data_IF_025154569117
#
_entry.id   IF_025154569117
#
_cell.length_a   1.000
_cell.length_b   1.000
_cell.length_c   1.000
_cell.angle_alpha   90.00
_cell.angle_beta   90.00
_cell.angle_gamma   90.00
#
_symmetry.space_group_name_H-M   'P 1'
#
loop_
_entity.id
_entity.type
_entity.pdbx_description
1 polymer ?
#
# COMPACT_ATOMS: atom_id res chain seq x y z
N UNK A 1 1.78 -3.37 -6.29
CA UNK A 1 0.25 -3.81 -6.55
C UNK A 1 -0.15 -2.39 -5.13
N UNK A 2 -0.63 -1.86 -5.76
CA UNK A 2 -1.32 -0.43 -5.49
C UNK A 2 -2.72 -0.54 -4.89
N UNK A 3 -3.96 -1.45 -5.17
CA UNK A 3 -4.86 -1.88 -4.70
C UNK A 3 -5.28 -2.44 -3.08
N UNK A 4 -4.07 -3.38 -2.47
CA UNK A 4 -4.11 -4.27 -1.85
C UNK A 4 -4.27 -3.11 -0.10
N UNK A 5 -3.48 -2.15 -0.54
CA UNK A 5 -3.09 -0.97 0.21
C UNK A 5 -4.58 -0.10 1.07
N UNK A 6 -5.49 0.31 -0.11
CA UNK A 6 -6.82 0.56 0.58
C UNK A 6 -7.73 -0.35 1.23
N UNK A 7 -7.94 -1.34 1.19
CA UNK A 7 -8.44 -2.47 2.23
C UNK A 7 -8.05 -2.37 3.56
N UNK A 8 -6.70 -2.25 3.85
CA UNK A 8 -6.26 -2.40 5.33
C UNK A 8 -6.58 -1.00 5.44
N UNK A 9 -6.66 0.31 5.61
CA UNK A 9 -7.03 1.67 5.67
C UNK A 9 -8.88 1.52 6.04
N UNK A 10 -9.11 0.76 5.60
CA UNK A 10 -10.75 0.97 5.82
C UNK A 10 -11.17 -0.26 7.17
N UNK A 11 -10.49 -1.00 7.51
CA UNK A 11 -10.66 -2.10 8.30
C UNK A 11 -9.90 -1.42 9.61
N UNK A 12 -8.87 -0.74 9.69
CA UNK A 12 -8.06 -0.23 10.70
C UNK A 12 -8.92 1.06 11.56
N UNK A 13 -9.75 1.75 10.70
CA UNK A 13 -10.12 3.08 11.05
C UNK A 13 -11.12 2.69 12.38
N UNK A 14 -11.49 1.43 12.50
CA UNK A 14 -12.23 0.83 13.72
C UNK A 14 -11.35 0.53 15.04
N UNK A 15 -10.00 0.51 14.73
CA UNK A 15 -9.02 0.13 15.53
C UNK A 15 -8.44 1.17 16.25
N UNK A 16 -8.50 2.84 15.27
CA UNK A 16 -7.77 3.55 15.57
C UNK A 16 -8.53 4.88 15.29
N UNK A 17 -10.30 5.11 15.47
CA UNK A 17 -11.30 6.11 15.60
C UNK A 17 -10.80 7.63 15.65
N UNK A 18 -9.86 7.96 16.22
CA UNK A 18 -9.08 8.99 16.16
C UNK A 18 -8.20 9.41 14.75
N UNK A 19 -7.56 8.69 14.24
CA UNK A 19 -6.42 8.67 13.17
C UNK A 19 -7.71 9.23 11.75
N UNK A 20 -7.32 10.73 11.23
CA UNK A 20 -8.03 10.83 10.23
C UNK A 20 -8.13 9.85 8.89
N UNK A 21 -9.19 9.36 8.00
CA UNK A 21 -8.67 8.86 7.33
C UNK A 21 -7.78 8.63 6.17
N UNK A 22 -7.13 9.97 5.56
CA UNK A 22 -6.24 10.48 4.81
C UNK A 22 -5.24 10.02 5.45
N UNK A 23 -4.81 9.73 6.99
CA UNK A 23 -3.67 9.29 7.61
C UNK A 23 -3.28 8.04 6.92
N UNK A 24 -4.32 7.11 7.19
CA UNK A 24 -4.30 5.67 7.41
C UNK A 24 -4.30 5.46 5.44
N UNK A 25 -4.52 6.17 4.47
CA UNK A 25 -4.46 6.00 3.41
C UNK A 25 -2.93 6.40 2.66
N UNK A 26 -2.35 7.30 3.31
CA UNK A 26 -1.39 7.67 3.18
C UNK A 26 -0.38 6.69 3.85
N UNK A 27 -0.64 6.65 5.32
CA UNK A 27 0.42 5.18 5.74
C UNK A 27 0.31 4.06 4.63
N UNK A 28 -0.45 3.75 4.06
CA UNK A 28 -0.63 2.72 3.12
C UNK A 28 0.59 2.73 2.05
N UNK A 29 0.74 3.81 1.60
CA UNK A 29 1.78 3.92 0.40
C UNK A 29 3.14 5.13 1.14
N UNK A 30 2.91 4.95 1.95
CA UNK A 30 4.07 5.76 2.90
C UNK A 30 5.66 5.69 2.40
N UNK A 31 5.89 4.52 2.73
CA UNK A 31 6.89 4.08 1.55
C UNK A 31 7.08 4.25 0.21
N UNK A 32 6.37 4.29 -0.33
CA UNK A 32 6.38 4.43 -2.08
C UNK A 32 6.31 6.30 -2.13
N UNK A 33 6.14 6.87 -1.23
CA UNK A 33 6.36 7.98 -1.51
C UNK A 33 7.40 8.91 -1.04
N UNK A 34 8.25 7.74 0.36
CA UNK A 34 9.22 8.48 0.37
C UNK A 34 10.67 7.66 -0.77
N UNK A 35 10.58 6.90 -0.98
CA UNK A 35 10.82 6.02 -2.89
C UNK A 35 11.12 6.75 -3.98
N UNK A 36 10.29 7.99 -3.81
CA UNK A 36 9.78 8.98 -5.13
C UNK A 36 11.34 9.79 -5.01
N UNK A 37 10.99 10.47 -3.47
CA UNK A 37 12.24 11.50 -3.19
C UNK A 37 14.10 10.60 -3.48
N UNK A 38 13.42 9.58 -3.24
CA UNK A 38 15.41 8.49 -3.26
C UNK A 38 15.68 8.39 -4.95
N UNK A 39 14.13 8.03 -5.62
CA UNK A 39 14.41 8.37 -7.21
C UNK A 39 14.22 8.76 -7.97
N UNK A 40 13.96 10.00 -7.46
CA UNK A 40 14.35 11.56 -8.03
C UNK A 40 15.88 11.96 -7.95
N UNK A 41 16.78 11.68 -6.52
CA UNK A 41 18.17 12.07 -6.32
C UNK A 41 18.66 10.82 -7.01
N UNK A 42 18.37 10.20 -7.84
CA UNK A 42 19.21 8.82 -8.18
C UNK A 42 19.58 7.90 -6.95
N UNK A 43 19.32 8.05 -5.95
CA UNK A 43 19.63 6.80 -4.83
C UNK A 43 18.74 5.01 -5.34
N UNK A 44 17.43 5.50 -5.72
CA UNK A 44 16.82 4.14 -5.84
C UNK A 44 16.43 4.04 -7.59
N UNK A 45 16.20 3.10 -7.86
CA UNK A 45 15.43 2.97 -9.47
C UNK A 45 14.56 2.08 -9.90
N UNK A 46 13.56 2.43 -10.82
CA UNK A 46 12.85 1.30 -11.47
C UNK A 46 13.29 0.81 -12.77
N UNK A 47 13.84 -0.43 -13.26
CA UNK A 47 14.15 -0.57 -14.42
C UNK A 47 12.87 -1.74 -15.04
N UNK A 48 12.44 -1.88 -16.72
CA UNK A 48 11.87 -3.11 -16.81
C UNK A 48 13.02 -4.28 -16.87
N UNK A 49 12.02 -5.19 -16.80
CA UNK A 49 13.01 -6.99 -16.80
C UNK A 49 12.86 -6.89 -17.97
N UNK A 50 12.38 -6.57 -19.30
CA UNK A 50 12.11 -6.84 -20.45
C UNK A 50 12.55 -5.77 -21.08
N UNK A 51 13.08 -5.02 -22.31
CA UNK A 51 13.02 -3.71 -22.35
C UNK A 51 12.15 -3.72 -23.88
N UNK A 52 12.09 -4.81 -24.13
CA UNK A 52 11.08 -4.67 -25.10
C UNK A 52 9.39 -4.84 -24.66
N UNK A 53 9.31 -5.23 -23.48
CA UNK A 53 7.66 -4.81 -22.96
C UNK A 53 8.18 -4.04 -21.93
N UNK A 54 8.25 -2.81 -21.58
CA UNK A 54 8.49 -1.89 -20.67
C UNK A 54 7.63 -1.84 -19.48
N UNK A 55 6.20 -1.84 -19.84
CA UNK A 55 5.46 -1.73 -18.97
C UNK A 55 4.43 -2.96 -18.63
N UNK A 56 4.83 -4.13 -19.19
CA UNK A 56 4.52 -5.66 -18.45
C UNK A 56 4.02 -5.87 -16.97
N UNK A 57 2.91 -6.25 -16.87
CA UNK A 57 2.27 -6.39 -15.50
C UNK A 57 3.33 -7.52 -14.75
N UNK A 58 4.06 -6.89 -13.57
CA UNK A 58 5.14 -7.70 -12.95
C UNK A 58 6.24 -7.66 -13.61
N UNK A 59 6.66 -6.38 -14.62
CA UNK A 59 7.96 -6.64 -15.35
C UNK A 59 8.92 -5.46 -14.77
N UNK A 60 8.62 -4.80 -13.36
CA UNK A 60 9.46 -4.28 -12.93
C UNK A 60 10.74 -4.81 -12.38
N UNK A 61 11.85 -4.35 -12.29
CA UNK A 61 13.04 -4.81 -11.30
C UNK A 61 13.09 -3.03 -10.84
N UNK A 62 12.94 -3.02 -8.97
CA UNK A 62 12.75 -2.27 -8.60
C UNK A 62 13.99 -1.88 -7.57
N UNK A 63 15.23 -1.22 -7.50
CA UNK A 63 16.02 -1.12 -6.72
C UNK A 63 16.22 -0.15 -5.57
N UNK A 64 15.28 -0.38 -5.09
CA UNK A 64 14.66 0.39 -3.94
C UNK A 64 15.43 -0.05 -2.28
N UNK A 65 16.32 0.24 -2.64
CA UNK A 65 17.71 -0.28 -1.50
C UNK A 65 17.75 -0.04 -0.29
N UNK A 66 17.21 1.34 -0.01
CA UNK A 66 17.63 2.33 1.06
C UNK A 66 15.99 2.03 1.64
N UNK A 67 14.75 2.93 0.89
CA UNK A 67 13.44 2.79 1.43
C UNK A 67 12.92 1.30 1.69
N UNK A 68 12.66 0.28 0.95
CA UNK A 68 12.17 -0.83 1.02
C UNK A 68 13.36 -1.79 1.08
N UNK A 69 14.42 -1.62 1.99
CA UNK A 69 15.57 -2.49 2.87
C UNK A 69 13.99 -3.02 3.97
N UNK A 70 14.59 -4.22 4.59
CA UNK A 70 13.36 -4.46 6.10
C UNK A 70 14.45 -3.41 6.84
N UNK A 71 15.22 -3.18 7.15
CA UNK A 71 15.62 -2.19 8.30
C UNK A 71 15.35 -0.55 7.87
N UNK A 72 15.60 0.16 6.69
CA UNK A 72 14.62 1.06 6.31
C UNK A 72 13.34 1.45 6.29
N UNK A 73 12.23 0.47 6.04
CA UNK A 73 11.39 0.33 5.89
C UNK A 73 10.88 0.46 7.90
N UNK A 74 11.66 -0.47 8.43
CA UNK A 74 11.47 -0.38 9.88
C UNK A 74 11.88 0.98 10.35
N UNK A 75 12.71 1.88 10.17
CA UNK A 75 12.78 3.21 10.75
C UNK A 75 12.19 4.00 9.83
N UNK A 76 11.56 3.93 8.63
CA UNK A 76 10.60 4.70 7.97
C UNK A 76 9.17 4.91 8.83
N UNK A 77 8.58 3.55 8.35
CA UNK A 77 7.77 3.01 10.01
C UNK A 77 7.79 3.53 11.22
N UNK A 78 8.97 3.67 12.12
CA UNK A 78 8.84 3.84 13.10
C UNK A 78 8.90 5.37 13.35
N UNK A 79 9.61 5.94 12.29
CA UNK A 79 9.25 7.74 12.36
C UNK A 79 8.02 7.77 12.17
N UNK A 80 7.25 7.42 11.00
CA UNK A 80 5.94 7.93 10.75
C UNK A 80 4.89 7.59 12.17
N UNK A 81 4.92 6.46 12.99
CA UNK A 81 4.34 6.36 14.12
C UNK A 81 4.73 7.40 14.91
N UNK A 82 6.09 7.45 14.81
CA UNK A 82 6.52 8.70 15.95
C UNK A 82 5.73 9.69 15.79
N UNK A 83 5.67 10.71 14.63
CA UNK A 83 4.95 11.51 14.45
C UNK A 83 3.66 11.52 14.71
N UNK A 84 3.23 10.22 13.93
CA UNK A 84 1.58 10.06 14.30
C UNK A 84 1.42 9.49 15.96
N UNK A 85 2.11 9.41 16.79
CA UNK A 85 1.95 9.27 18.09
C UNK A 85 2.21 10.72 18.89
N UNK A 86 3.04 11.47 18.40
CA UNK A 86 3.13 13.03 19.26
C UNK A 86 1.58 13.58 18.41
N UNK A 87 0.92 13.43 17.49
CA UNK A 87 -0.30 14.34 16.79
C UNK A 87 -1.00 13.14 17.39
N UNK A 88 -1.76 12.36 17.12
CA UNK A 88 -2.69 11.67 17.66
C UNK A 88 -2.84 10.79 18.81
N UNK A 89 -1.65 10.63 19.64
CA UNK A 89 -1.78 9.79 20.81
C UNK A 89 -1.18 8.52 20.34
N UNK A 90 -0.46 7.62 21.60
CA UNK A 90 0.62 6.71 21.42
C UNK A 90 0.35 5.66 20.80
N UNK A 91 -1.64 5.17 20.82
CA UNK A 91 -2.01 4.15 20.05
C UNK A 91 -2.25 4.32 18.32
N UNK A 92 -2.27 5.67 18.76
CA UNK A 92 -2.43 6.17 16.47
C UNK A 92 -0.82 5.64 16.32
N UNK A 93 -0.23 5.99 17.03
CA UNK A 93 1.42 6.25 16.25
C UNK A 93 1.57 4.53 15.85
N UNK A 94 1.23 3.43 17.10
CA UNK A 94 1.47 2.15 16.79
C UNK A 94 0.56 1.41 15.74
N UNK A 95 -0.69 2.32 15.37
CA UNK A 95 -1.39 1.72 14.61
C UNK A 95 -0.71 2.39 12.68
N UNK A 96 -0.43 3.85 12.76
CA UNK A 96 0.04 4.11 11.63
C UNK A 96 1.92 3.35 10.90
N UNK A 97 3.01 3.18 12.28
CA UNK A 97 3.61 2.43 12.33
C UNK A 97 3.43 0.73 11.70
N UNK A 98 2.79 0.12 11.88
CA UNK A 98 2.13 -1.09 11.57
C UNK A 98 1.49 -0.95 10.09
N UNK A 99 1.14 0.04 10.16
CA UNK A 99 0.23 0.08 8.45
C UNK A 99 0.92 0.29 7.18
N UNK A 100 2.30 1.19 7.57
CA UNK A 100 3.66 1.26 6.72
C UNK A 100 3.94 0.28 6.70
N UNK A 101 4.29 -0.62 7.89
CA UNK A 101 5.09 -1.78 7.88
C UNK A 101 4.84 -3.05 6.65
N UNK A 102 3.28 -2.83 6.86
CA UNK A 102 2.35 -3.91 5.98
C UNK A 102 2.67 -4.18 4.68
N UNK A 103 3.16 -2.63 4.48
CA UNK A 103 3.47 -2.64 3.06
C UNK A 103 4.80 -3.07 2.60
N UNK A 104 6.18 -3.84 3.45
CA UNK A 104 6.78 -4.20 2.87
C UNK A 104 6.46 -5.68 3.46
N UNK A 105 6.06 -6.21 4.42
CA UNK A 105 5.47 -7.78 4.23
C UNK A 105 5.09 -7.90 2.90
N UNK A 106 4.23 -7.15 2.81
CA UNK A 106 3.02 -7.42 1.12
C UNK A 106 3.93 -7.27 0.21
N UNK A 107 5.05 -6.34 0.24
CA UNK A 107 6.71 -6.45 -0.78
C UNK A 107 7.52 -7.95 -0.51
N UNK A 108 7.45 -8.52 0.19
CA UNK A 108 8.33 -9.61 0.20
C UNK A 108 7.37 -10.88 -0.35
N UNK A 109 6.10 -11.12 -0.40
CA UNK A 109 5.43 -11.63 -0.67
C UNK A 109 5.58 -11.67 -2.28
N UNK A 110 5.60 -10.34 -3.30
CA UNK A 110 5.53 -10.24 -4.42
C UNK A 110 6.66 -9.82 -5.53
N UNK A 111 7.45 -9.47 -4.55
CA UNK A 111 8.97 -9.10 -5.08
C UNK A 111 9.57 -10.62 -5.47
N UNK A 112 10.66 -10.32 -6.12
CA UNK A 112 11.21 -11.23 -6.66
C UNK A 112 12.62 -11.17 -5.79
N UNK A 113 13.76 -11.79 -6.16
CA UNK A 113 14.71 -11.52 -4.40
C UNK A 113 15.25 -10.23 -4.44
N UNK A 114 15.08 -9.02 -4.52
CA UNK A 114 15.31 -7.93 -4.31
C UNK A 114 15.47 -7.05 -3.96
N UNK A 115 14.87 -7.01 -2.76
CA UNK A 115 14.34 -6.59 -1.65
C UNK A 115 15.21 -6.81 -0.89
N UNK A 116 16.55 -5.65 -0.12
CA UNK A 116 17.70 -5.93 0.87
C UNK A 116 17.40 -5.90 2.29
N UNK A 117 17.99 -6.59 3.06
CA UNK A 117 17.97 -6.44 4.44
C UNK A 117 18.64 -5.04 4.99
N UNK A 118 19.65 -4.85 4.63
CA UNK A 118 20.21 -3.49 5.13
C UNK A 118 19.65 -2.42 4.14
N UNK A 119 20.02 -0.97 4.79
CA UNK A 119 19.40 -0.01 3.35
C UNK A 119 21.24 0.03 2.70
N UNK A 120 20.98 0.34 1.69
CA UNK A 120 22.19 0.49 0.31
C UNK A 120 22.83 -0.97 0.07
N UNK A 121 21.69 -2.25 0.69
CA UNK A 121 22.19 -3.07 0.03
C UNK A 121 23.74 -3.63 0.81
N UNK A 122 24.02 -2.89 2.14
CA UNK A 122 25.07 -3.15 3.22
C UNK A 122 25.26 -4.31 3.63
N UNK A 123 26.72 -4.69 3.01
CA UNK A 123 26.97 -6.34 3.31
C UNK A 123 26.93 -7.49 2.44
N UNK A 124 26.11 -6.56 1.14
CA UNK A 124 25.60 -7.89 0.23
C UNK A 124 25.09 -9.33 0.93
N UNK A 125 23.93 -8.79 1.73
CA UNK A 125 23.51 -10.06 2.35
C UNK A 125 22.21 -10.68 1.37
N UNK A 126 21.90 -11.28 1.46
CA UNK A 126 20.68 -11.96 0.42
C UNK A 126 19.65 -11.02 0.33
N UNK A 127 19.41 -11.32 -0.83
CA UNK A 127 18.03 -10.24 -1.31
C UNK A 127 16.81 -11.58 -0.75
N UNK A 128 15.91 -10.63 -0.51
CA UNK A 128 14.42 -11.12 0.05
C UNK A 128 13.06 -11.06 -1.48
N UNK A 129 12.34 -11.94 -1.16
CA UNK A 129 11.35 -11.92 -2.07
C UNK A 129 10.92 -13.22 -2.52
N UNK A 130 9.64 -13.77 -2.48
CA UNK A 130 9.20 -14.88 -2.53
C UNK A 130 8.65 -14.96 -4.14
N UNK A 131 8.99 -13.84 -5.19
CA UNK A 131 8.76 -14.00 -6.50
C UNK A 131 6.98 -14.14 -6.68
N UNK A 132 5.99 -13.76 -6.52
CA UNK A 132 4.74 -13.61 -7.23
C UNK A 132 4.38 -12.71 -8.42
N UNK A 133 5.42 -11.95 -8.51
CA UNK A 133 5.27 -11.64 -9.67
C UNK A 133 5.83 -11.80 -11.05
N UNK A 134 6.45 -13.07 -10.49
CA UNK A 134 7.10 -13.92 -11.91
C UNK A 134 5.60 -14.79 -12.70
N UNK A 135 5.19 -14.61 -11.46
CA UNK A 135 3.21 -15.32 -12.53
C UNK A 135 2.30 -14.39 -11.98
N UNK A 136 2.42 -13.50 -13.28
CA UNK A 136 1.59 -12.51 -13.53
C UNK A 136 -0.10 -12.61 -13.35
N UNK A 137 -0.60 -13.49 -14.01
CA UNK A 137 -1.81 -14.06 -13.65
C UNK A 137 -2.28 -14.63 -12.11
N UNK A 138 -1.39 -14.64 -11.63
CA UNK A 138 -1.67 -14.79 -9.73
C UNK A 138 -1.88 -13.95 -9.41
N UNK A 139 -0.32 -12.97 -9.59
CA UNK A 139 -0.64 -11.89 -9.07
C UNK A 139 -1.77 -11.07 -8.91
N UNK A 140 -2.28 -10.42 -10.08
CA UNK A 140 -3.62 -9.82 -10.61
C UNK A 140 -4.72 -10.50 -10.43
N UNK A 141 -5.20 -12.00 -9.89
CA UNK A 141 -5.84 -12.52 -9.36
C UNK A 141 -5.95 -12.02 -7.19
N UNK A 142 -4.72 -12.09 -7.43
CA UNK A 142 -4.58 -11.58 -5.72
C UNK A 142 -4.46 -10.22 -5.35
N UNK A 143 -4.46 -9.29 -6.71
CA UNK A 143 -4.49 -7.98 -6.25
C UNK A 143 -6.28 -7.95 -6.57
N UNK A 144 -6.71 -8.46 -7.20
CA UNK A 144 -8.30 -8.40 -7.52
C UNK A 144 -8.77 -8.59 -5.85
N UNK A 145 -8.61 -9.97 -5.42
CA UNK A 145 -9.04 -10.23 -4.24
C UNK A 145 -9.05 -9.52 -3.34
N UNK A 146 -7.73 -8.25 -3.43
CA UNK A 146 -7.49 -7.03 -2.20
C UNK A 146 -8.63 -6.50 -2.60
N UNK A 147 -8.60 -5.86 -3.98
CA UNK A 147 -9.72 -4.66 -4.08
C UNK A 147 -11.04 -5.21 -4.05
N UNK A 148 -11.20 -6.63 -4.01
CA UNK A 148 -12.77 -6.53 -4.06
C UNK A 148 -12.83 -6.76 -1.99
N UNK A 149 -11.82 -7.27 -1.63
CA UNK A 149 -12.07 -7.34 0.00
C UNK A 149 -11.87 -5.78 0.53
N UNK A 150 -10.91 -4.70 0.35
CA UNK A 150 -10.83 -3.59 0.66
C UNK A 150 -12.12 -2.60 0.38
N UNK A 151 -12.92 -2.71 -0.97
CA UNK A 151 -13.62 -2.09 -1.06
C UNK A 151 -15.06 -2.73 -0.07
N UNK A 152 -15.24 -3.79 -0.17
CA UNK A 152 -15.67 -4.51 0.92
C UNK A 152 -15.73 -3.86 2.36
N UNK A 153 -14.89 -3.52 2.64
CA UNK A 153 -14.42 -2.89 4.23
C UNK A 153 -14.39 -1.68 3.96
N UNK A 154 -14.13 -1.02 2.93
CA UNK A 154 -14.76 0.49 3.21
C UNK A 154 -16.30 0.57 3.04
N UNK A 155 -16.91 -0.12 2.37
CA UNK A 155 -18.56 -0.06 2.35
C UNK A 155 -18.69 -0.20 3.68
N UNK A 156 -18.16 -1.09 4.56
CA UNK A 156 -18.82 -1.71 5.96
C UNK A 156 -18.35 -0.50 6.86
N UNK A 157 -16.99 -0.19 6.72
CA UNK A 157 -16.89 1.14 7.30
C UNK A 157 -17.78 2.36 7.00
N UNK A 158 -17.71 2.79 5.71
CA UNK A 158 -18.86 3.72 5.53
C UNK A 158 -20.32 3.79 5.89
N UNK A 159 -20.65 2.67 5.93
CA UNK A 159 -22.42 2.29 6.09
C UNK A 159 -21.88 2.29 7.74
N UNK A 160 -21.63 1.93 8.38
CA UNK A 160 -21.67 1.94 9.86
C UNK A 160 -21.70 3.60 10.28
N UNK A 161 -20.49 4.52 9.71
CA UNK A 161 -20.79 5.56 10.07
C UNK A 161 -22.20 6.53 9.36
N UNK A 162 -22.82 5.95 8.35
CA UNK A 162 -24.20 6.30 8.24
C UNK A 162 -24.86 6.17 9.10
N UNK A 163 -24.97 4.94 9.57
CA UNK A 163 -25.93 4.53 10.39
C UNK A 163 -26.24 5.26 11.68
N UNK A 164 -24.54 5.94 12.27
CA UNK A 164 -24.86 6.81 13.05
C UNK A 164 -24.91 8.11 13.02
N UNK A 165 -25.67 8.54 11.90
CA UNK A 165 -26.17 10.10 11.52
C UNK A 165 -27.36 9.97 11.77
N UNK A 166 -27.81 11.28 12.12
CA UNK A 166 -29.10 12.33 12.29
C UNK A 166 -29.66 12.26 10.59
N UNK A 167 -29.18 12.34 9.54
CA UNK A 167 -29.27 12.03 8.27
C UNK A 167 -28.91 10.69 7.64
N UNK A 168 -29.67 10.35 7.86
CA UNK A 168 -29.23 8.11 7.69
C UNK A 168 -29.59 8.04 5.87
N UNK A 169 -30.60 8.49 5.35
CA UNK A 169 -30.53 7.97 4.06
C UNK A 169 -29.54 8.93 3.22
N UNK A 170 -29.72 10.50 3.21
CA UNK A 170 -28.32 11.10 2.79
C UNK A 170 -26.74 10.09 2.93
N UNK A 171 -26.29 10.15 4.36
CA UNK A 171 -25.71 9.24 4.30
C UNK A 171 -25.19 8.16 3.68
N UNK A 172 -26.47 7.12 3.94
CA UNK A 172 -26.08 5.68 3.15
C UNK A 172 -26.03 6.28 1.69
N UNK A 173 -26.58 7.07 1.06
CA UNK A 173 -26.16 7.11 -0.66
C UNK A 173 -25.00 7.91 -0.61
N UNK A 174 -24.16 8.34 0.50
CA UNK A 174 -22.90 9.29 -0.20
C UNK A 174 -21.93 7.79 0.52
N UNK A 175 -22.46 7.15 1.37
CA UNK A 175 -21.69 5.91 1.58
C UNK A 175 -21.53 4.22 0.28
N UNK A 176 -22.50 4.43 -0.43
CA UNK A 176 -22.88 3.61 -1.55
C UNK A 176 -22.25 4.21 -3.14
N UNK A 177 -22.62 5.55 -2.91
CA UNK A 177 -21.26 6.10 -4.22
C UNK A 177 -20.17 7.06 -4.04
N UNK A 178 -19.87 6.95 -3.09
CA UNK A 178 -18.04 6.79 -2.67
C UNK A 178 -17.33 5.54 -2.81
N UNK A 179 -17.99 4.41 -2.12
CA UNK A 179 -17.66 2.87 -2.49
C UNK A 179 -17.70 2.65 -3.73
N UNK A 180 -18.55 2.66 -4.86
CA UNK A 180 -18.94 2.71 -6.22
C UNK A 180 -17.75 2.93 -6.94
N UNK A 181 -17.31 4.66 -6.98
CA UNK A 181 -16.36 5.50 -7.21
C UNK A 181 -15.01 4.79 -7.10
N UNK A 182 -14.92 4.76 -5.53
CA UNK A 182 -13.48 3.73 -5.34
C UNK A 182 -13.36 2.41 -6.16
N UNK A 183 -14.34 1.79 -5.81
CA UNK A 183 -13.88 0.06 -6.69
C UNK A 183 -13.78 0.67 -8.02
N UNK A 184 -14.76 1.55 -8.80
CA UNK A 184 -14.83 1.50 -10.30
C UNK A 184 -13.01 2.00 -10.65
N UNK A 185 -12.60 3.21 -9.29
CA UNK A 185 -10.81 3.64 -9.42
C UNK A 185 -10.06 2.58 -9.32
N UNK A 186 -10.11 1.34 -8.62
CA UNK A 186 -9.27 0.64 -8.43
C UNK A 186 -9.16 -0.57 -9.44
N UNK A 187 -10.63 -0.90 -9.82
CA UNK A 187 -10.46 -1.57 -10.96
C UNK A 187 -10.02 -1.23 -12.16
N UNK A 188 -10.24 0.02 -12.84
CA UNK A 188 -9.27 0.69 -13.44
C UNK A 188 -7.95 0.70 -13.55
N UNK A 189 -7.89 1.23 -12.43
CA UNK A 189 -5.82 1.46 -12.18
C UNK A 189 -5.23 -0.36 -12.15
N UNK A 190 -6.21 -1.44 -11.93
CA UNK A 190 -6.04 -2.39 -12.03
C UNK A 190 -5.61 -3.26 -13.77
N UNK A 191 -6.96 -2.65 -14.44
CA UNK A 191 -6.51 -2.74 -15.51
C UNK A 191 -5.91 -2.63 -16.44
N UNK A 192 -5.33 -0.82 -15.81
CA UNK A 192 -4.50 -0.11 -16.52
C UNK A 192 -3.38 -0.89 -16.14
N UNK A 193 -2.83 -1.17 -15.33
CA UNK A 193 -1.71 -2.45 -14.85
C UNK A 193 -1.41 -3.46 -15.63
N UNK A 194 -2.58 -4.22 -15.45
CA UNK A 194 -2.34 -5.49 -16.00
C UNK A 194 -2.51 -5.57 -17.97
N UNK A 195 -2.98 -4.40 -18.46
CA UNK A 195 -3.05 -4.02 -19.91
C UNK A 195 -1.60 -3.43 -20.04
N UNK A 196 -0.44 -3.11 -19.11
CA UNK A 196 0.46 -1.90 -19.58
C UNK A 196 -0.20 -0.96 -19.94
N UNK A 197 -0.75 -0.27 -19.83
CA UNK A 197 -0.78 1.00 -19.93
C UNK A 197 -0.97 1.92 -18.86
#
# INVERSE_FOLDING_TARGET
MIAGHFGLAAGIKKIAPRLPLWSLLLATFFLDVVFIFFAVSGLEKINPVDPANPNAYGGSLIQAYYTHSLVGSLLISAIAGLFAGWRWGKRSGYVIAGVVFSHWILDLIVHRPDLPILPGNLGNLPLLGFGLWQYPTVSAIMELALVIGGTWFYYRSARQAAEASTNQKEQHRRALTSTAGVAVLLLLLLASNVLGM
#
